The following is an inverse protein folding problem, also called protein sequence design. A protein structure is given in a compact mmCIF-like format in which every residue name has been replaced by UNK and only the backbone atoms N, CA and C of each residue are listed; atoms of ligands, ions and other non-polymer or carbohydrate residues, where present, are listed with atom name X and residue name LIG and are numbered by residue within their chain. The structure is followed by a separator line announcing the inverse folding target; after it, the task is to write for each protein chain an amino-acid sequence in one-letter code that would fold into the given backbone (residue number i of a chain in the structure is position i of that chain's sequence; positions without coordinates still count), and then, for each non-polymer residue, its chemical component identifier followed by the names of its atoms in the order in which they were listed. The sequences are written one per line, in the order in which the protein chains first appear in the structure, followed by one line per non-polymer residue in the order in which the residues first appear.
data_IF_395280020852
#
_entry.id   IF_395280020852
#
_cell.length_a   1.000
_cell.length_b   1.000
_cell.length_c   1.000
_cell.angle_alpha   90.00
_cell.angle_beta   90.00
_cell.angle_gamma   90.00
#
_symmetry.space_group_name_H-M   'P 1'
#
loop_
_entity.id
_entity.type
_entity.pdbx_description
1 polymer ?
#
# COMPACT_ATOMS: atom_id res chain seq x y z
N UNK A 1 29.93 3.10 -27.94
CA UNK A 1 29.33 2.04 -27.68
C UNK A 1 27.59 2.11 -28.37
N UNK A 2 27.35 1.09 -29.09
CA UNK A 2 26.16 0.88 -29.52
C UNK A 2 25.60 0.79 -28.49
N UNK A 3 24.14 1.36 -28.09
CA UNK A 3 22.89 1.27 -27.31
C UNK A 3 22.62 -0.25 -28.03
N UNK A 4 22.90 -1.35 -27.03
CA UNK A 4 22.14 -2.48 -26.97
C UNK A 4 21.06 -2.68 -27.18
N UNK A 5 20.42 -2.71 -28.64
CA UNK A 5 18.66 -2.76 -29.02
C UNK A 5 17.98 -3.64 -27.94
N UNK A 6 16.90 -3.30 -27.13
CA UNK A 6 15.88 -3.65 -26.18
C UNK A 6 15.20 -5.24 -26.92
N UNK A 7 15.41 -6.30 -26.38
CA UNK A 7 14.58 -7.87 -26.60
C UNK A 7 13.65 -7.55 -25.98
N UNK A 8 12.94 -6.64 -25.11
CA UNK A 8 11.96 -6.96 -24.45
C UNK A 8 10.89 -7.61 -25.52
N UNK A 9 10.27 -7.36 -26.76
CA UNK A 9 9.13 -7.65 -27.29
C UNK A 9 9.83 -9.53 -27.60
N UNK A 10 11.00 -10.08 -27.33
CA UNK A 10 11.47 -11.03 -27.28
C UNK A 10 10.99 -11.73 -26.47
N UNK A 11 11.03 -11.23 -25.29
CA UNK A 11 10.97 -11.94 -23.84
C UNK A 11 9.59 -11.68 -23.72
N UNK A 12 8.72 -11.16 -24.34
CA UNK A 12 7.43 -10.85 -23.70
C UNK A 12 6.92 -11.84 -24.89
N UNK A 13 7.19 -12.32 -25.96
CA UNK A 13 6.74 -13.49 -26.88
C UNK A 13 6.97 -14.68 -26.19
N UNK A 14 8.07 -14.49 -25.79
CA UNK A 14 8.85 -16.23 -25.87
C UNK A 14 8.16 -16.78 -24.08
N UNK A 15 7.73 -15.75 -22.78
CA UNK A 15 6.91 -15.76 -21.95
C UNK A 15 5.64 -15.99 -22.09
N UNK A 16 5.22 -15.59 -22.70
CA UNK A 16 3.30 -15.75 -23.69
C UNK A 16 3.30 -17.00 -23.89
N UNK A 17 4.05 -16.97 -24.88
CA UNK A 17 4.47 -18.86 -25.22
C UNK A 17 4.41 -19.74 -24.59
N UNK A 18 5.29 -19.56 -23.09
CA UNK A 18 5.31 -20.26 -22.12
C UNK A 18 3.82 -20.78 -21.42
N UNK A 19 3.65 -19.26 -21.11
CA UNK A 19 1.90 -19.81 -20.30
C UNK A 19 1.16 -20.46 -21.23
N UNK A 20 0.82 -20.14 -22.59
CA UNK A 20 0.14 -20.68 -23.48
C UNK A 20 0.32 -22.21 -23.84
N UNK A 21 1.26 -22.20 -23.43
CA UNK A 21 2.19 -23.93 -23.78
C UNK A 21 1.13 -24.87 -22.14
N UNK A 22 1.38 -24.21 -21.49
CA UNK A 22 0.58 -24.42 -20.02
C UNK A 22 -0.62 -24.34 -19.81
N UNK A 23 -1.12 -23.90 -20.52
CA UNK A 23 -3.20 -23.49 -20.52
C UNK A 23 -3.19 -23.05 -19.37
N UNK A 24 -2.38 -21.38 -18.99
CA UNK A 24 -2.57 -21.01 -17.89
C UNK A 24 -3.43 -19.92 -18.75
N UNK A 25 -4.29 -19.27 -17.51
CA UNK A 25 -5.15 -18.47 -17.73
C UNK A 25 -4.84 -16.91 -17.57
N UNK A 26 -4.15 -16.26 -18.58
CA UNK A 26 -3.65 -14.98 -18.42
C UNK A 26 -3.85 -14.62 -19.12
N UNK A 27 -3.81 -12.61 -18.81
CA UNK A 27 -4.18 -11.22 -19.20
C UNK A 27 -3.34 -10.35 -19.62
N UNK A 28 -3.31 -9.95 -20.79
CA UNK A 28 -2.42 -8.91 -21.16
C UNK A 28 -2.71 -7.95 -20.72
N UNK A 29 -1.58 -6.24 -20.82
CA UNK A 29 -1.80 -4.91 -20.32
C UNK A 29 -3.51 -4.47 -20.87
N UNK A 30 -3.70 -4.52 -21.39
CA UNK A 30 -5.03 -4.31 -21.91
C UNK A 30 -6.30 -4.70 -21.67
N UNK A 31 -6.17 -6.34 -20.81
CA UNK A 31 -7.00 -7.10 -20.78
C UNK A 31 -7.16 -7.39 -19.30
N UNK A 32 -8.63 -7.20 -18.99
CA UNK A 32 -9.22 -7.26 -17.62
C UNK A 32 -9.12 -8.40 -17.00
N UNK A 33 -8.30 -8.60 -15.55
CA UNK A 33 -8.73 -9.69 -14.62
C UNK A 33 -10.01 -10.16 -14.18
N UNK A 34 -10.60 -9.11 -13.19
CA UNK A 34 -11.51 -8.55 -12.82
C UNK A 34 -12.09 -7.38 -12.36
N UNK A 35 -13.03 -6.68 -11.52
CA UNK A 35 -12.72 -5.26 -11.56
C UNK A 35 -12.19 -4.95 -10.41
N UNK A 36 -11.97 -5.80 -9.18
CA UNK A 36 -11.16 -5.52 -8.40
C UNK A 36 -9.66 -5.34 -8.57
N UNK A 37 -8.91 -6.10 -9.08
CA UNK A 37 -7.85 -5.57 -9.53
C UNK A 37 -7.63 -4.70 -10.76
N UNK A 38 -8.02 -4.21 -11.20
CA UNK A 38 -7.98 -3.43 -12.26
C UNK A 38 -8.14 -1.95 -11.67
N UNK A 39 -9.16 -1.85 -11.10
CA UNK A 39 -9.28 -0.65 -9.65
C UNK A 39 -8.21 -0.36 -9.28
N UNK A 40 -7.67 -1.39 -8.38
CA UNK A 40 -6.67 -1.37 -7.51
C UNK A 40 -5.13 -0.38 -8.37
N UNK A 41 -4.79 -1.59 -9.96
CA UNK A 41 -4.09 -1.13 -10.30
C UNK A 41 -4.09 0.51 -11.30
N UNK A 42 -5.48 1.13 -11.36
CA UNK A 42 -5.97 2.11 -11.73
C UNK A 42 -5.58 2.97 -10.65
N UNK A 43 -5.92 3.06 -9.54
CA UNK A 43 -5.60 3.96 -8.14
C UNK A 43 -4.20 4.37 -8.15
N UNK A 44 -3.79 3.16 -7.92
CA UNK A 44 -2.05 3.66 -7.68
C UNK A 44 -1.33 4.06 -8.81
N UNK A 45 0.15 4.85 -8.09
CA UNK A 45 0.22 5.74 -8.98
C UNK A 45 1.22 5.23 -9.67
N UNK A 46 1.34 5.52 -11.05
CA UNK A 46 2.24 4.86 -11.48
C UNK A 46 3.68 4.79 -11.85
N UNK A 47 4.51 3.34 -12.35
CA UNK A 47 5.56 3.36 -12.07
C UNK A 47 6.36 4.39 -12.31
N UNK A 48 5.90 5.55 -13.22
CA UNK A 48 6.90 6.74 -13.15
C UNK A 48 6.75 7.70 -12.15
N UNK A 49 5.52 7.82 -11.26
CA UNK A 49 4.99 8.80 -10.75
C UNK A 49 3.50 9.83 -11.24
N UNK A 50 3.51 9.30 -12.18
CA UNK A 50 2.59 10.52 -13.00
C UNK A 50 1.36 9.69 -12.70
N UNK A 51 -0.01 10.65 -13.27
CA UNK A 51 -1.76 10.04 -12.92
C UNK A 51 -2.11 8.99 -13.77
N UNK A 52 -1.13 8.52 -15.07
CA UNK A 52 -1.45 7.04 -15.18
C UNK A 52 -1.65 6.01 -14.33
N UNK A 53 -2.84 5.13 -14.20
CA UNK A 53 -2.71 3.86 -13.38
C UNK A 53 -1.45 3.28 -13.98
N UNK A 54 -1.30 1.89 -13.02
CA UNK A 54 -0.77 1.14 -13.51
C UNK A 54 -0.97 0.25 -14.40
N UNK A 55 0.10 -0.22 -15.93
CA UNK A 55 0.11 -1.02 -16.78
C UNK A 55 1.21 -2.56 -16.56
N UNK A 56 0.69 -3.37 -16.48
CA UNK A 56 1.29 -4.66 -15.86
C UNK A 56 1.11 -5.62 -17.24
N UNK A 57 2.48 -6.05 -17.44
CA UNK A 57 2.58 -6.55 -18.54
C UNK A 57 1.97 -7.60 -19.49
N UNK A 58 1.65 -8.42 -18.12
CA UNK A 58 1.04 -9.70 -18.13
C UNK A 58 0.13 -10.88 -16.71
N UNK A 59 -0.65 -10.72 -16.84
CA UNK A 59 -1.41 -11.00 -15.45
C UNK A 59 -2.33 -12.30 -15.04
N UNK A 60 -1.94 -12.81 -14.43
CA UNK A 60 -2.86 -14.81 -13.83
C UNK A 60 -3.80 -13.87 -12.20
N UNK A 61 -4.43 -15.10 -12.41
CA UNK A 61 -5.21 -15.02 -10.88
C UNK A 61 -5.35 -16.79 -10.86
N UNK A 62 -4.41 -17.09 -10.40
CA UNK A 62 -4.30 -18.75 -9.72
C UNK A 62 -4.86 -18.95 -8.32
N UNK A 63 -5.60 -20.34 -8.45
CA UNK A 63 -6.32 -20.67 -7.28
C UNK A 63 -5.26 -22.17 -6.55
N UNK A 64 -5.16 -22.02 -4.88
CA UNK A 64 -4.40 -23.41 -4.79
C UNK A 64 -5.31 -24.23 -4.29
N UNK A 65 -5.23 -25.49 -4.08
CA UNK A 65 -6.27 -26.71 -3.46
C UNK A 65 -6.80 -26.71 -2.59
N UNK A 66 -6.29 -25.19 -1.51
CA UNK A 66 -7.29 -24.47 -0.82
C UNK A 66 -7.78 -23.67 -0.50
N UNK A 67 -8.74 -23.28 -2.05
CA UNK A 67 -9.33 -21.90 -2.99
C UNK A 67 -8.72 -21.11 -2.66
N UNK A 68 -7.60 -20.24 -2.30
CA UNK A 68 -7.15 -19.80 -1.88
C UNK A 68 -6.55 -18.67 -3.67
N UNK A 69 -7.22 -17.61 -3.70
CA UNK A 69 -6.62 -16.75 -4.92
C UNK A 69 -5.31 -16.22 -4.70
N UNK A 70 -4.64 -16.40 -5.82
CA UNK A 70 -3.10 -15.80 -6.11
C UNK A 70 -2.64 -14.64 -7.29
N UNK A 71 -3.47 -13.45 -7.16
CA UNK A 71 -2.50 -12.38 -7.64
C UNK A 71 -1.27 -12.83 -8.34
N UNK A 72 -0.91 -12.80 -9.85
CA UNK A 72 0.59 -12.86 -10.23
C UNK A 72 0.78 -11.75 -11.28
N UNK A 73 1.71 -10.76 -10.83
CA UNK A 73 2.00 -9.95 -11.87
C UNK A 73 3.44 -10.14 -12.13
N UNK A 74 3.01 -9.59 -14.17
CA UNK A 74 4.49 -9.92 -14.48
C UNK A 74 4.78 -8.81 -15.50
N UNK A 75 6.25 -8.13 -14.89
CA UNK A 75 6.83 -6.97 -15.70
C UNK A 75 8.22 -7.59 -17.27
N UNK A 76 8.11 -7.28 -18.13
CA UNK A 76 9.23 -7.47 -18.31
C UNK A 76 10.45 -6.26 -19.08
N UNK A 77 11.66 -6.68 -19.04
CA UNK A 77 12.55 -5.99 -19.70
C UNK A 77 13.12 -6.48 -20.51
N UNK A 78 13.87 -5.64 -21.58
CA UNK A 78 14.97 -5.90 -22.56
C UNK A 78 15.86 -5.91 -22.66
N UNK A 79 16.67 -5.55 -20.94
CA UNK A 79 18.26 -5.89 -20.99
C UNK A 79 18.31 -6.77 -19.88
N UNK A 80 20.04 -7.04 -19.66
CA UNK A 80 20.40 -7.99 -18.98
C UNK A 80 20.89 -8.10 -17.74
N UNK A 81 20.79 -6.49 -17.19
CA UNK A 81 21.03 -5.75 -15.96
C UNK A 81 19.73 -5.03 -15.59
N UNK A 82 18.60 -5.48 -16.35
CA UNK A 82 17.30 -5.07 -15.32
C UNK A 82 16.52 -5.69 -14.95
N UNK A 83 16.82 -7.07 -14.37
CA UNK A 83 16.46 -7.91 -13.58
C UNK A 83 15.75 -7.30 -11.89
N UNK A 84 16.49 -6.95 -11.68
CA UNK A 84 15.59 -6.16 -10.10
C UNK A 84 17.27 -5.40 -9.50
N UNK A 85 16.95 -4.30 -8.53
CA UNK A 85 17.49 -3.28 -7.93
C UNK A 85 17.64 -3.74 -6.49
N UNK A 86 18.41 -4.03 -5.56
CA UNK A 86 18.00 -4.68 -4.33
C UNK A 86 18.85 -3.56 -3.61
N UNK A 87 18.12 -3.12 -2.04
CA UNK A 87 18.39 -2.46 -1.25
C UNK A 87 20.00 -2.93 -0.64
N UNK A 88 20.16 -2.84 0.32
CA UNK A 88 21.43 -3.24 1.64
C UNK A 88 20.73 -4.13 2.35
N UNK A 89 19.48 -4.64 2.32
CA UNK A 89 19.01 -5.51 2.95
C UNK A 89 18.31 -6.76 1.98
N UNK A 90 18.71 -6.89 0.83
CA UNK A 90 18.44 -7.63 0.05
C UNK A 90 17.05 -7.75 -0.68
N UNK A 91 16.12 -6.42 -0.28
CA UNK A 91 14.82 -6.70 -0.83
C UNK A 91 15.10 -5.72 -2.21
N UNK A 92 14.01 -5.67 -3.03
CA UNK A 92 13.62 -4.50 -3.91
C UNK A 92 13.54 -2.96 -3.54
N UNK A 93 14.48 -2.45 -3.87
CA UNK A 93 14.50 -0.79 -3.46
C UNK A 93 13.74 0.08 -3.89
N UNK A 94 12.41 -0.48 -3.52
CA UNK A 94 11.54 0.52 -3.76
C UNK A 94 11.22 2.06 -3.41
N UNK A 95 11.95 2.10 -2.19
CA UNK A 95 11.72 3.82 -1.38
C UNK A 95 13.04 4.24 -1.57
N UNK A 96 12.73 5.55 -1.53
CA UNK A 96 13.83 6.14 -1.25
C UNK A 96 14.21 6.86 -0.23
N UNK A 97 15.27 6.36 0.63
CA UNK A 97 16.47 6.57 1.92
C UNK A 97 16.20 7.78 2.89
N UNK A 98 15.80 8.74 1.52
CA UNK A 98 15.91 9.82 2.41
C UNK A 98 14.58 10.52 3.14
N UNK A 99 13.38 9.93 2.30
CA UNK A 99 12.30 10.52 2.59
C UNK A 99 11.13 9.75 2.60
N UNK A 100 11.24 7.93 2.27
CA UNK A 100 10.80 6.94 2.22
C UNK A 100 9.56 7.39 1.03
N UNK A 101 9.89 8.04 0.32
CA UNK A 101 8.95 8.24 -1.15
C UNK A 101 9.01 7.16 -2.32
N UNK A 102 8.08 6.62 -3.05
CA UNK A 102 8.44 5.76 -4.17
C UNK A 102 9.44 6.06 -5.18
N UNK A 103 10.45 5.00 -5.14
CA UNK A 103 11.71 5.35 -5.61
C UNK A 103 11.52 4.81 -7.51
N UNK A 104 10.79 6.07 -7.94
CA UNK A 104 9.98 5.79 -9.33
C UNK A 104 11.33 5.32 -10.54
N UNK A 105 12.20 6.08 -9.88
CA UNK A 105 13.67 5.14 -11.15
C UNK A 105 14.14 3.92 -11.01
N UNK A 106 13.77 3.40 -10.00
CA UNK A 106 14.15 1.94 -9.58
C UNK A 106 12.95 1.09 -10.44
N UNK A 107 11.93 1.52 -9.51
CA UNK A 107 10.15 1.06 -9.83
C UNK A 107 10.30 0.69 -11.50
N UNK A 108 10.73 1.83 -12.44
CA UNK A 108 10.35 1.51 -13.92
C UNK A 108 11.43 1.24 -14.86
N UNK A 109 12.89 1.19 -13.89
CA UNK A 109 14.09 0.50 -14.97
C UNK A 109 14.12 -0.82 -14.28
N UNK A 110 13.86 -1.59 -13.74
CA UNK A 110 13.76 -3.09 -13.47
C UNK A 110 12.57 -3.83 -12.80
N UNK A 111 12.29 -5.11 -13.55
CA UNK A 111 11.26 -6.38 -13.78
C UNK A 111 10.69 -6.36 -13.02
N UNK A 112 11.44 -6.86 -11.31
CA UNK A 112 11.17 -7.09 -10.32
C UNK A 112 10.57 -6.06 -9.50
N UNK A 113 10.89 -4.85 -9.62
CA UNK A 113 10.61 -3.38 -9.23
C UNK A 113 9.16 -3.17 -9.18
N UNK A 114 9.07 -3.03 -10.82
CA UNK A 114 7.72 -2.98 -11.07
C UNK A 114 6.95 -4.18 -10.91
N UNK A 115 7.48 -5.40 -10.87
CA UNK A 115 6.12 -6.21 -10.40
C UNK A 115 6.06 -6.21 -8.78
N UNK A 116 6.82 -5.96 -8.04
CA UNK A 116 6.42 -5.32 -6.87
C UNK A 116 5.88 -4.17 -6.25
N UNK A 117 5.98 -3.79 -7.28
CA UNK A 117 4.81 -2.17 -7.21
C UNK A 117 3.67 -2.46 -7.48
N UNK A 118 3.47 -3.14 -8.45
CA UNK A 118 1.87 -3.53 -8.44
C UNK A 118 1.14 -4.95 -7.63
N UNK A 119 2.30 -5.43 -7.15
CA UNK A 119 1.45 -6.37 -6.36
C UNK A 119 1.28 -5.17 -4.92
N UNK A 120 2.43 -4.21 -4.42
CA UNK A 120 2.00 -3.76 -3.37
C UNK A 120 0.56 -2.71 -3.55
N UNK A 121 0.31 -2.06 -4.99
CA UNK A 121 -1.15 -1.87 -5.41
C UNK A 121 -2.43 -2.65 -4.91
N UNK A 122 -2.11 -3.81 -5.29
CA UNK A 122 -3.27 -4.78 -4.68
C UNK A 122 -3.61 -5.31 -3.88
N UNK A 123 -2.40 -5.18 -2.86
CA UNK A 123 -2.40 -5.29 -1.08
C UNK A 123 -3.19 -4.11 -0.63
N UNK A 124 -3.05 -2.92 -1.16
CA UNK A 124 -3.96 -1.97 -0.93
C UNK A 124 -5.26 -1.62 -1.28
N UNK A 125 -5.49 -2.31 -2.13
CA UNK A 125 -6.91 -1.53 -3.07
C UNK A 125 -7.83 -2.93 -3.16
N UNK A 126 -6.84 -4.34 -2.60
CA UNK A 126 -7.95 -5.27 -2.98
C UNK A 126 -8.58 -5.79 -1.35
N UNK A 127 -8.68 -7.09 -1.61
CA UNK A 127 -8.90 -7.94 -0.33
C UNK A 127 -7.87 -9.07 -0.54
N UNK A 128 -6.60 -9.07 -1.43
CA UNK A 128 -5.87 -10.10 -1.42
C UNK A 128 -4.73 -9.74 -0.30
N UNK A 129 -4.28 -11.25 -0.07
CA UNK A 129 -3.61 -10.64 1.25
C UNK A 129 -1.98 -11.23 0.58
N UNK A 130 -2.35 -12.15 -0.56
CA UNK A 130 -0.85 -12.89 -0.89
C UNK A 130 -0.58 -12.55 -2.60
N UNK A 131 0.39 -12.11 -2.43
CA UNK A 131 0.53 -11.80 -4.72
C UNK A 131 2.02 -12.40 -4.83
N UNK A 132 2.23 -12.74 -6.10
CA UNK A 132 3.63 -13.47 -6.80
C UNK A 132 3.82 -11.83 -7.57
N UNK A 133 4.74 -11.98 -7.58
CA UNK A 133 5.58 -10.65 -8.32
C UNK A 133 6.72 -11.50 -9.25
N UNK A 134 6.68 -11.44 -10.56
CA UNK A 134 7.53 -11.75 -11.32
C UNK A 134 8.07 -10.78 -12.39
N UNK A 135 9.45 -10.38 -11.89
CA UNK A 135 10.26 -10.10 -13.05
C UNK A 135 11.29 -10.99 -14.56
N UNK A 136 10.43 -10.49 -15.57
CA UNK A 136 11.54 -10.84 -15.98
C UNK A 136 12.30 -10.42 -17.55
N UNK A 137 13.75 -10.86 -17.56
CA UNK A 137 14.38 -10.06 -18.11
C UNK A 137 15.30 -10.89 -19.51
N UNK A 138 15.78 -10.14 -20.46
CA UNK A 138 17.16 -10.69 -21.47
C UNK A 138 18.03 -10.29 -22.11
N UNK A 139 18.62 -10.74 -22.81
CA UNK A 139 19.71 -10.19 -23.83
C UNK A 139 19.94 -11.76 -24.64
N UNK A 140 20.50 -11.25 -25.81
CA UNK A 140 21.29 -11.79 -26.66
C UNK A 140 22.36 -11.80 -26.54
N UNK A 141 22.87 -13.12 -26.36
CA UNK A 141 24.15 -13.67 -26.29
C UNK A 141 24.79 -13.56 -27.42
N UNK A 142 26.03 -13.37 -27.74
CA UNK A 142 27.23 -13.70 -29.05
C UNK A 142 27.01 -14.54 -30.16
N UNK A 143 26.11 -15.39 -29.87
CA UNK A 143 25.53 -16.49 -30.43
C UNK A 143 24.24 -16.24 -31.01
N UNK A 144 23.96 -15.05 -30.53
CA UNK A 144 22.20 -14.14 -31.31
C UNK A 144 21.29 -14.92 -30.62
N UNK A 145 21.42 -15.66 -29.73
CA UNK A 145 20.77 -16.71 -28.82
C UNK A 145 19.97 -15.72 -27.51
N UNK A 146 18.67 -16.02 -27.16
CA UNK A 146 17.98 -14.84 -26.10
C UNK A 146 18.32 -16.12 -24.40
N UNK A 147 18.80 -14.65 -23.74
CA UNK A 147 18.78 -15.72 -22.63
C UNK A 147 17.89 -14.99 -21.66
N UNK A 148 17.07 -15.74 -21.21
CA UNK A 148 16.08 -15.09 -20.16
C UNK A 148 16.65 -14.92 -18.61
N UNK A 149 16.19 -14.17 -17.80
CA UNK A 149 16.26 -14.24 -16.39
C UNK A 149 14.70 -14.26 -15.81
N UNK A 150 14.74 -14.73 -14.27
CA UNK A 150 13.28 -14.94 -13.95
C UNK A 150 13.94 -14.71 -12.77
N UNK A 151 13.55 -13.69 -11.63
CA UNK A 151 13.08 -13.18 -10.79
C UNK A 151 11.32 -13.14 -10.18
N UNK A 152 11.26 -14.53 -8.86
CA UNK A 152 10.32 -14.97 -8.51
C UNK A 152 10.30 -14.00 -6.92
N UNK A 153 9.09 -13.28 -6.69
CA UNK A 153 8.97 -12.73 -5.51
C UNK A 153 7.67 -12.82 -4.76
N UNK A 154 7.19 -13.07 -3.26
CA UNK A 154 6.54 -13.36 -2.82
C UNK A 154 6.18 -11.64 -1.91
N UNK A 155 4.70 -11.38 -2.40
CA UNK A 155 4.38 -10.03 -1.78
C UNK A 155 3.19 -10.58 -0.59
N UNK A 156 3.15 -9.62 0.60
CA UNK A 156 2.16 -10.24 1.50
C UNK A 156 1.72 -9.55 2.15
N UNK A 157 0.55 -9.45 3.17
CA UNK A 157 0.16 -8.31 4.36
C UNK A 157 1.08 -8.87 5.05
N UNK A 158 1.24 -9.97 5.43
CA UNK A 158 2.05 -10.45 6.65
C UNK A 158 4.06 -10.20 6.42
N UNK A 159 4.37 -9.85 5.60
CA UNK A 159 5.59 -9.14 5.20
C UNK A 159 5.05 -8.19 4.96
N UNK A 160 4.58 -7.17 4.78
CA UNK A 160 4.42 -5.93 4.67
C UNK A 160 4.41 -5.09 3.38
N UNK A 161 4.60 -6.23 2.55
CA UNK A 161 4.29 -5.62 1.39
C UNK A 161 5.91 -5.52 0.79
N UNK A 162 6.85 -6.45 1.76
CA UNK A 162 7.85 -6.46 1.17
C UNK A 162 8.10 -7.47 0.50
N UNK A 163 8.83 -7.03 -1.04
CA UNK A 163 9.24 -8.24 -1.91
C UNK A 163 10.01 -9.39 -1.41
N UNK A 164 9.54 -10.61 -1.30
CA UNK A 164 10.73 -11.78 -0.45
C UNK A 164 11.14 -12.53 -1.49
N UNK A 165 12.24 -13.05 -2.17
CA UNK A 165 12.53 -13.62 -3.08
C UNK A 165 12.52 -15.03 -2.93
N UNK A 166 11.55 -15.85 -3.82
CA UNK A 166 11.55 -17.28 -3.61
C UNK A 166 12.22 -18.76 -4.19
N UNK A 167 13.36 -17.59 -4.96
CA UNK A 167 14.34 -19.10 -5.31
C UNK A 167 14.52 -18.40 -6.58
N UNK A 168 15.22 -19.36 -7.34
CA UNK A 168 15.53 -19.13 -8.80
C UNK A 168 15.11 -20.32 -9.41
N UNK A 169 14.59 -19.96 -10.16
CA UNK A 169 13.75 -20.18 -11.96
C UNK A 169 13.81 -20.03 -13.32
N UNK A 170 14.26 -21.03 -13.79
CA UNK A 170 14.51 -21.09 -15.47
C UNK A 170 13.52 -20.92 -16.43
N UNK A 171 12.29 -21.03 -16.10
CA UNK A 171 10.77 -21.02 -16.39
C UNK A 171 9.65 -20.95 -15.85
N UNK A 172 8.71 -20.77 -16.33
CA UNK A 172 7.13 -20.36 -15.39
C UNK A 172 6.13 -22.06 -14.90
N UNK A 173 7.31 -22.88 -15.44
CA UNK A 173 6.45 -24.63 -15.23
C UNK A 173 5.96 -24.72 -13.61
N UNK A 174 6.22 -24.12 -12.52
CA UNK A 174 6.30 -23.92 -11.40
C UNK A 174 4.46 -23.68 -11.25
N UNK A 175 4.10 -22.65 -12.28
CA UNK A 175 2.43 -21.89 -12.10
C UNK A 175 1.82 -23.03 -12.60
N UNK A 176 2.64 -24.18 -13.27
CA UNK A 176 1.37 -25.51 -13.58
C UNK A 176 0.69 -25.63 -12.76
N UNK A 177 -1.18 -25.72 -13.21
CA UNK A 177 -1.54 -26.84 -12.78
C UNK A 177 -1.06 -27.89 -11.40
N UNK A 178 -0.75 -28.68 -12.28
CA UNK A 178 0.40 -30.38 -11.41
C UNK A 178 1.60 -29.70 -10.32
N UNK A 179 1.74 -28.14 -10.46
CA UNK A 179 2.99 -27.93 -9.48
C UNK A 179 2.49 -26.47 -8.89
N UNK A 180 1.69 -26.26 -9.06
CA UNK A 180 1.12 -24.54 -8.07
C UNK A 180 1.11 -24.64 -7.09
N UNK A 181 0.49 -25.89 -6.26
CA UNK A 181 0.51 -26.40 -5.10
C UNK A 181 1.57 -26.62 -4.60
N UNK A 182 2.14 -27.31 -4.92
CA UNK A 182 3.97 -27.74 -4.22
C UNK A 182 4.40 -26.27 -4.31
N UNK A 183 4.65 -25.23 -5.27
CA UNK A 183 5.26 -24.25 -5.24
C UNK A 183 4.62 -23.51 -4.32
N UNK A 184 3.41 -23.03 -4.09
CA UNK A 184 2.71 -21.81 -2.51
C UNK A 184 2.53 -22.71 -1.56
N UNK A 185 3.13 -24.43 -1.55
CA UNK A 185 3.77 -24.61 0.16
C UNK A 185 5.16 -24.08 0.19
N UNK A 186 5.86 -24.14 -0.84
CA UNK A 186 7.29 -23.66 -0.83
C UNK A 186 7.26 -22.18 -0.46
N UNK A 187 6.30 -21.28 -1.19
CA UNK A 187 6.28 -19.93 -0.69
C UNK A 187 5.57 -19.63 0.76
N UNK A 188 4.75 -20.84 1.24
CA UNK A 188 4.27 -20.43 2.41
C UNK A 188 5.49 -21.00 4.15
N UNK A 189 6.33 -21.47 3.57
CA UNK A 189 7.49 -22.06 4.17
C UNK A 189 8.42 -20.85 4.04
N UNK A 190 8.23 -19.36 3.49
CA UNK A 190 9.32 -18.67 3.69
C UNK A 190 8.89 -18.07 4.95
N UNK A 191 9.68 -18.06 5.76
CA UNK A 191 9.34 -17.22 6.84
C UNK A 191 10.50 -16.12 7.02
N UNK A 192 10.93 -15.22 7.53
CA UNK A 192 11.30 -14.12 7.69
C UNK A 192 11.68 -13.89 9.19
N UNK A 193 12.52 -13.81 9.49
CA UNK A 193 13.62 -14.17 10.45
C UNK A 193 12.67 -12.68 11.75
N UNK A 194 12.86 -12.57 13.15
CA UNK A 194 12.24 -12.03 13.53
C UNK A 194 13.24 -10.27 13.37
N UNK A 195 14.75 -11.12 13.14
CA UNK A 195 15.16 -9.69 13.06
C UNK A 195 14.91 -8.91 11.54
N UNK A 196 14.37 -9.42 10.73
CA UNK A 196 13.90 -8.53 9.42
C UNK A 196 12.60 -8.76 9.34
N UNK A 197 11.56 -9.03 10.27
CA UNK A 197 10.85 -8.69 10.60
C UNK A 197 10.19 -7.39 11.59
N UNK A 198 11.44 -6.91 12.30
CA UNK A 198 11.86 -6.33 13.08
C UNK A 198 12.25 -4.90 12.78
N UNK A 199 12.74 -5.10 11.43
CA UNK A 199 13.50 -3.97 10.92
C UNK A 199 12.30 -3.31 9.66
N UNK A 200 11.88 -4.46 9.10
CA UNK A 200 10.61 -4.17 8.46
C UNK A 200 9.77 -3.34 9.22
N UNK A 201 9.23 -3.71 10.33
CA UNK A 201 8.50 -2.78 11.20
C UNK A 201 9.13 -1.21 11.55
N UNK A 202 9.74 -1.77 12.16
CA UNK A 202 10.33 -0.12 12.38
C UNK A 202 10.71 0.49 10.67
N UNK A 203 11.54 0.47 9.77
CA UNK A 203 10.93 0.94 8.27
C UNK A 203 9.82 1.77 8.15
N UNK A 204 8.72 0.68 8.27
CA UNK A 204 7.43 0.78 8.18
C UNK A 204 6.66 1.80 8.91
N UNK A 205 7.24 1.57 10.79
CA UNK A 205 6.89 2.94 11.23
C UNK A 205 7.20 4.22 10.99
N UNK A 206 8.61 4.29 9.96
CA UNK A 206 9.42 5.47 9.85
C UNK A 206 8.00 6.19 8.83
N UNK A 207 8.18 5.49 7.94
CA UNK A 207 6.98 5.92 7.08
C UNK A 207 5.93 6.46 7.65
N UNK A 208 4.99 5.49 8.33
CA UNK A 208 3.95 6.36 8.67
C UNK A 208 4.01 7.67 9.27
N UNK A 209 5.39 7.99 10.02
CA UNK A 209 5.70 8.90 10.50
C UNK A 209 5.61 10.18 9.88
N UNK A 210 6.63 9.73 8.26
CA UNK A 210 6.72 10.60 7.53
C UNK A 210 5.62 10.98 6.69
N UNK A 211 4.75 10.46 6.21
CA UNK A 211 3.41 10.73 5.50
C UNK A 211 2.59 11.68 6.65
N UNK A 212 2.80 11.22 7.85
CA UNK A 212 1.50 12.00 8.80
C UNK A 212 2.46 13.50 8.88
N UNK A 213 3.59 13.46 9.22
CA UNK A 213 4.27 14.92 9.16
C UNK A 213 4.12 15.80 7.89
N UNK A 214 3.80 15.36 6.77
CA UNK A 214 3.54 15.97 5.01
C UNK A 214 2.33 16.09 5.01
N UNK A 215 1.22 15.25 5.52
CA UNK A 215 0.53 15.44 5.68
C UNK A 215 -0.32 16.78 6.75
N UNK A 216 0.02 16.83 7.86
CA UNK A 216 0.03 17.70 9.19
C UNK A 216 1.07 19.88 8.82
N UNK A 217 2.38 19.35 8.11
CA UNK A 217 2.47 20.30 7.20
C UNK A 217 1.46 21.18 6.01
N UNK A 218 1.07 20.24 5.33
CA UNK A 218 0.21 20.80 4.03
C UNK A 218 -1.09 21.16 4.32
N UNK A 219 -1.80 20.59 5.81
CA UNK A 219 -2.66 20.53 6.46
C UNK A 219 -2.46 22.42 7.26
N UNK A 220 -1.71 22.37 7.50
CA UNK A 220 -1.43 23.59 8.28
C UNK A 220 -1.18 24.84 7.35
N UNK A 221 -0.60 24.82 6.10
CA UNK A 221 -0.46 25.53 5.09
C UNK A 221 -1.62 25.76 4.32
N UNK A 222 -2.82 24.89 4.67
CA UNK A 222 -3.79 25.17 3.47
C UNK A 222 -4.86 26.45 4.04
N UNK A 223 -4.99 26.40 4.77
CA UNK A 223 -5.79 27.55 5.13
C UNK A 223 -5.40 28.37 6.59
N UNK A 224 -5.34 29.44 6.76
CA UNK A 224 -5.15 30.43 7.93
C UNK A 224 -5.89 29.77 8.50
N UNK A 225 -5.71 29.53 10.38
CA UNK A 225 -6.29 29.01 11.24
C UNK A 225 -7.00 27.47 11.38
N UNK A 226 -6.97 26.90 10.55
CA UNK A 226 -6.58 25.45 10.96
C UNK A 226 -5.77 24.79 12.36
N UNK A 227 -6.64 25.04 13.31
CA UNK A 227 -6.17 24.17 14.77
C UNK A 227 -5.81 23.12 14.62
N UNK A 228 -4.36 22.81 15.78
CA UNK A 228 -4.07 21.71 15.18
C UNK A 228 -5.47 20.41 15.74
N UNK A 229 -6.23 20.60 16.21
CA UNK A 229 -7.60 19.89 16.54
C UNK A 229 -8.31 19.77 15.48
N UNK A 230 -8.19 20.24 14.94
CA UNK A 230 -9.44 20.34 13.39
C UNK A 230 -8.67 19.79 12.46
N UNK A 231 -7.14 19.68 12.50
CA UNK A 231 -6.62 18.58 11.60
C UNK A 231 -6.59 17.51 12.01
N UNK A 232 -6.59 16.99 12.99
CA UNK A 232 -6.48 15.98 13.84
C UNK A 232 -7.80 14.68 13.53
N UNK A 233 -9.30 15.71 13.42
CA UNK A 233 -10.12 15.70 12.98
C UNK A 233 -10.48 15.33 11.79
N UNK A 234 -9.75 15.85 11.09
CA UNK A 234 -9.94 15.68 9.34
C UNK A 234 -9.70 14.62 9.07
N UNK A 235 -7.93 14.47 9.80
CA UNK A 235 -7.18 13.39 9.27
C UNK A 235 -8.06 11.80 9.44
N UNK A 236 -8.68 11.61 11.06
CA UNK A 236 -9.52 10.86 11.55
C UNK A 236 -10.31 10.58 10.44
N UNK A 237 -11.49 11.48 10.44
CA UNK A 237 -12.77 11.19 9.66
C UNK A 237 -12.65 11.00 8.26
N UNK A 238 -11.21 11.17 7.52
CA UNK A 238 -11.18 10.92 6.20
C UNK A 238 -10.77 9.11 6.49
N UNK A 239 -9.88 8.66 7.37
CA UNK A 239 -9.58 7.28 7.30
C UNK A 239 -10.95 6.42 7.97
N UNK A 240 -11.24 7.40 8.52
CA UNK A 240 -13.00 5.98 9.34
C UNK A 240 -14.15 6.17 8.32
N UNK A 241 -13.98 6.94 7.26
CA UNK A 241 -14.63 7.29 5.90
C UNK A 241 -14.05 6.24 4.74
N UNK A 242 -12.95 5.96 4.63
CA UNK A 242 -12.17 5.08 3.85
C UNK A 242 -12.13 3.69 4.44
N UNK A 243 -11.89 2.82 5.62
CA UNK A 243 -11.58 1.95 6.03
C UNK A 243 -12.87 0.67 5.84
N UNK A 244 -14.22 1.38 5.31
CA UNK A 244 -15.22 0.62 5.52
C UNK A 244 -15.32 -0.61 6.39
N UNK A 245 -16.49 -1.31 6.25
CA UNK A 245 -16.88 -2.48 6.68
C UNK A 245 -17.15 -3.84 5.33
N UNK A 246 -16.49 -4.96 5.33
CA UNK A 246 -16.74 -6.14 4.51
C UNK A 246 -18.30 -6.88 4.43
N UNK A 247 -18.85 -6.58 2.82
CA UNK A 247 -20.27 -7.13 3.47
C UNK A 247 -21.39 -5.97 3.88
N UNK A 248 -20.54 -4.91 4.52
CA UNK A 248 -21.55 -4.03 5.14
C UNK A 248 -21.99 -2.85 5.07
N UNK A 249 -20.43 -2.08 5.16
CA UNK A 249 -20.27 -0.60 4.46
C UNK A 249 -18.94 -0.36 3.84
N UNK A 250 -19.20 0.16 2.16
CA UNK A 250 -18.67 0.51 1.33
C UNK A 250 -17.40 1.51 1.75
N UNK A 251 -16.25 1.72 1.39
CA UNK A 251 -14.98 2.45 1.61
C UNK A 251 -15.50 3.90 1.05
N UNK A 252 -15.31 4.82 1.46
CA UNK A 252 -15.68 6.04 0.81
C UNK A 252 -14.39 6.05 -0.03
N UNK A 253 -14.90 6.97 -1.58
CA UNK A 253 -13.91 7.18 -2.44
C UNK A 253 -13.79 8.39 -2.81
N UNK A 254 -12.83 8.94 -3.49
CA UNK A 254 -12.66 10.55 -4.22
C UNK A 254 -13.99 11.05 -5.09
N UNK A 255 -14.40 10.00 -5.81
CA UNK A 255 -15.51 9.73 -6.84
C UNK A 255 -16.77 10.18 -6.17
N UNK A 256 -17.23 9.74 -4.92
CA UNK A 256 -18.34 9.52 -4.01
C UNK A 256 -18.07 11.36 -3.14
N UNK A 257 -17.42 12.36 -3.05
CA UNK A 257 -17.52 13.57 -2.48
C UNK A 257 -17.55 14.55 -4.06
N UNK A 258 -19.07 14.67 -3.78
CA UNK A 258 -19.30 16.10 -5.19
C UNK A 258 -18.84 17.18 -4.95
N UNK A 259 -18.28 17.74 -3.58
CA UNK A 259 -17.84 19.02 -3.66
C UNK A 259 -19.09 20.13 -3.73
N UNK A 260 -20.43 19.75 -3.41
CA UNK A 260 -21.71 20.44 -3.36
C UNK A 260 -21.80 21.66 -2.06
N UNK A 261 -22.85 22.22 -2.78
CA UNK A 261 -23.14 23.41 -1.78
C UNK A 261 -24.50 22.72 -1.58
N UNK A 262 -25.10 22.07 -2.05
CA UNK A 262 -26.70 21.58 -1.82
C UNK A 262 -26.82 21.02 -0.21
N UNK A 263 -27.57 21.54 0.93
CA UNK A 263 -27.95 20.90 2.26
C UNK A 263 -27.78 19.48 2.00
N UNK A 264 -27.39 18.83 3.16
CA UNK A 264 -27.20 17.40 3.24
C UNK A 264 -26.40 16.83 2.42
N UNK A 265 -26.15 17.21 1.10
CA UNK A 265 -25.28 16.81 0.21
C UNK A 265 -23.71 16.88 0.11
N UNK A 266 -23.60 17.91 1.11
CA UNK A 266 -21.66 18.78 1.34
C UNK A 266 -20.72 17.63 1.52
N UNK A 267 -19.51 17.61 0.67
CA UNK A 267 -18.67 16.94 1.52
C UNK A 267 -18.44 16.48 2.69
N UNK A 268 -18.58 17.45 3.58
CA UNK A 268 -19.08 17.01 5.27
C UNK A 268 -19.77 16.18 5.45
N UNK A 269 -21.31 16.59 4.86
CA UNK A 269 -21.87 15.94 5.10
C UNK A 269 -22.13 14.17 4.57
N UNK A 270 -21.46 14.01 3.69
CA UNK A 270 -20.94 12.61 2.77
C UNK A 270 -20.22 11.89 3.98
N UNK A 271 -19.12 12.96 3.87
CA UNK A 271 -18.40 12.52 5.16
C UNK A 271 -18.83 11.78 6.49
N UNK A 272 -19.78 12.44 6.68
CA UNK A 272 -20.43 12.25 8.30
C UNK A 272 -21.16 11.01 8.07
N UNK A 273 -22.15 11.17 7.10
CA UNK A 273 -23.10 10.00 7.10
C UNK A 273 -22.22 8.59 7.13
N UNK A 274 -20.77 8.74 6.43
CA UNK A 274 -20.27 7.02 6.13
C UNK A 274 -19.87 6.61 7.32
N UNK A 275 -18.77 7.64 7.89
CA UNK A 275 -18.47 7.78 9.31
C UNK A 275 -19.44 6.72 10.48
N UNK A 276 -20.57 7.68 10.13
CA UNK A 276 -21.89 7.00 11.33
C UNK A 276 -21.92 5.43 10.74
N UNK A 277 -22.22 5.16 9.51
CA UNK A 277 -22.31 3.76 9.18
C UNK A 277 -20.79 2.85 9.15
N UNK A 278 -19.94 3.24 9.59
CA UNK A 278 -19.06 2.64 9.55
C UNK A 278 -19.24 2.34 11.41
N UNK A 279 -19.09 3.32 12.02
CA UNK A 279 -19.24 3.02 13.26
C UNK A 279 -20.24 1.75 14.04
N UNK A 280 -21.26 2.03 13.27
CA UNK A 280 -22.75 1.37 13.34
C UNK A 280 -22.47 -0.12 13.02
N UNK A 281 -21.27 -0.23 12.23
CA UNK A 281 -21.61 -1.42 11.50
C UNK A 281 -19.95 -2.53 12.24
N UNK A 282 -18.87 -1.92 13.25
CA UNK A 282 -18.44 -1.97 14.08
C UNK A 282 -18.78 -2.47 15.21
N UNK A 283 -20.23 -2.21 15.48
CA UNK A 283 -20.79 -2.71 16.67
C UNK A 283 -20.50 -1.82 18.13
N UNK A 284 -19.93 -0.40 17.59
CA UNK A 284 -19.65 0.35 19.27
C UNK A 284 -20.73 1.13 20.08
N UNK A 285 -20.59 0.82 20.91
CA UNK A 285 -22.01 1.31 22.03
C UNK A 285 -22.34 2.64 21.51
N UNK A 286 -23.63 3.34 21.75
CA UNK A 286 -24.33 4.44 20.67
C UNK A 286 -23.70 5.27 21.74
N UNK A 287 -23.59 5.61 23.10
CA UNK A 287 -22.89 6.72 23.53
C UNK A 287 -21.66 6.90 22.80
N UNK A 288 -20.50 6.30 22.81
CA UNK A 288 -19.40 5.72 21.98
C UNK A 288 -19.47 7.01 20.45
N UNK A 289 -20.58 6.07 19.77
CA UNK A 289 -20.62 6.77 18.36
C UNK A 289 -20.84 8.23 18.58
N UNK A 290 -22.19 8.27 19.51
CA UNK A 290 -22.56 9.68 19.37
C UNK A 290 -21.46 10.77 20.22
N UNK A 291 -20.13 10.63 21.05
CA UNK A 291 -19.13 11.29 21.59
C UNK A 291 -18.23 11.48 20.41
N UNK A 292 -18.08 10.66 19.26
CA UNK A 292 -17.36 10.33 18.10
C UNK A 292 -17.82 11.62 16.93
N UNK A 293 -18.69 11.17 16.71
CA UNK A 293 -19.81 12.03 16.08
C UNK A 293 -19.66 13.21 16.21
N UNK A 294 -19.96 13.74 17.46
CA UNK A 294 -19.98 14.98 17.93
C UNK A 294 -18.42 15.75 17.72
N UNK A 295 -17.48 15.07 18.21
CA UNK A 295 -16.26 15.68 18.70
C UNK A 295 -16.26 15.97 16.73
N UNK A 296 -16.20 15.22 15.87
CA UNK A 296 -15.93 15.40 14.84
C UNK A 296 -16.27 16.50 14.18
N UNK A 297 -18.35 16.26 14.34
CA UNK A 297 -19.32 17.52 13.34
C UNK A 297 -18.56 18.75 13.49
N UNK A 298 -18.08 19.23 14.74
CA UNK A 298 -17.52 20.44 14.68
C UNK A 298 -16.75 21.11 13.83
N UNK A 299 -16.07 20.06 13.33
CA UNK A 299 -14.78 20.32 12.10
C UNK A 299 -15.27 20.27 10.87
N UNK A 300 -15.98 19.02 10.73
CA UNK A 300 -16.01 18.54 9.34
C UNK A 300 -17.13 19.03 8.93
N UNK A 301 -18.31 19.55 9.63
CA UNK A 301 -19.27 20.42 9.09
C UNK A 301 -19.36 22.14 8.92
N UNK A 302 -17.60 22.18 9.24
CA UNK A 302 -17.58 23.83 8.74
C UNK A 302 -17.85 24.16 7.28
N UNK A 303 -18.62 25.22 6.74
CA UNK A 303 -18.71 25.47 5.95
C UNK A 303 -18.09 25.83 5.01
N UNK A 304 -16.59 26.31 5.62
CA UNK A 304 -15.82 26.94 4.50
C UNK A 304 -14.48 25.72 4.03
N UNK A 305 -14.87 24.62 4.51
CA UNK A 305 -13.91 23.54 4.40
C UNK A 305 -15.02 22.77 3.48
N UNK A 306 -15.83 22.20 2.94
CA UNK A 306 -17.25 22.49 2.33
C UNK A 306 -17.23 23.00 0.99
N UNK A 307 -16.93 24.10 1.14
CA UNK A 307 -17.50 25.14 -0.17
C UNK A 307 -16.01 25.36 -0.98
N UNK A 308 -16.33 24.75 -2.44
CA UNK A 308 -15.91 24.83 -3.42
C UNK A 308 -14.93 25.60 -4.12
N UNK A 309 -13.54 25.67 -3.87
CA UNK A 309 -12.91 26.82 -4.56
C UNK A 309 -12.53 26.00 -6.27
N UNK A 310 -12.64 26.50 -6.83
CA UNK A 310 -12.46 25.92 -8.31
C UNK A 310 -13.32 24.87 -8.84
N UNK A 311 -14.00 23.88 -8.29
CA UNK A 311 -14.99 23.35 -9.03
C UNK A 311 -14.58 22.03 -7.55
N UNK A 312 -13.54 22.37 -6.51
CA UNK A 312 -13.44 21.43 -5.55
C UNK A 312 -13.35 21.58 -3.97
N UNK A 313 -13.86 20.89 -3.38
CA UNK A 313 -13.63 21.26 -1.54
C UNK A 313 -12.79 21.48 -1.29
N UNK A 314 -12.37 21.68 -0.15
CA UNK A 314 -11.33 21.75 0.24
C UNK A 314 -11.03 20.08 1.24
N UNK A 315 -12.09 20.23 1.59
CA UNK A 315 -12.42 18.11 2.50
C UNK A 315 -12.19 17.13 1.57
N UNK A 316 -12.98 17.52 0.16
CA UNK A 316 -12.50 16.35 -0.48
C UNK A 316 -10.83 16.38 -0.69
N UNK A 317 -9.66 17.86 -0.86
CA UNK A 317 -9.08 17.58 -1.46
C UNK A 317 -7.76 16.90 0.04
N UNK A 318 -8.19 16.91 1.38
CA UNK A 318 -7.24 16.40 2.18
C UNK A 318 -8.17 15.03 2.53
N UNK A 319 -9.20 14.69 1.96
CA UNK A 319 -9.87 13.49 1.77
C UNK A 319 -8.67 12.56 1.27
N UNK A 320 -8.51 12.48 -0.26
CA UNK A 320 -7.83 12.50 -1.09
C UNK A 320 -6.11 12.14 -0.43
N UNK A 321 -5.67 13.05 -0.35
CA UNK A 321 -4.42 13.70 0.15
C UNK A 321 -4.09 12.17 1.48
N UNK A 322 -5.00 12.53 2.52
CA UNK A 322 -4.93 11.29 3.76
C UNK A 322 -4.93 9.79 2.90
N UNK A 323 -6.11 9.52 2.11
CA UNK A 323 -6.18 8.64 1.24
C UNK A 323 -4.94 7.80 0.84
N UNK A 324 -4.10 8.89 0.37
CA UNK A 324 -3.30 8.27 -0.99
C UNK A 324 -2.17 8.29 -0.73
N UNK A 325 -1.73 9.00 0.95
CA UNK A 325 -0.55 8.89 1.51
C UNK A 325 -0.62 7.96 2.80
N UNK A 326 -2.07 7.78 3.37
CA UNK A 326 -1.90 6.49 4.90
C UNK A 326 -2.71 5.65 4.39
N UNK A 327 -3.47 5.14 3.24
CA UNK A 327 -4.35 4.10 3.08
C UNK A 327 -3.24 2.84 3.12
N UNK A 328 -2.34 2.78 1.95
CA UNK A 328 -1.76 1.88 2.62
C UNK A 328 -1.15 1.38 3.73
N UNK A 329 -1.20 2.66 4.64
CA UNK A 329 -0.60 2.08 6.20
C UNK A 329 -1.63 1.44 7.20
N UNK A 330 -3.25 1.91 7.01
CA UNK A 330 -4.00 1.75 7.31
C UNK A 330 -4.55 0.17 7.13
N UNK A 331 -4.59 0.12 5.81
CA UNK A 331 -5.37 -0.98 5.03
C UNK A 331 -4.25 -2.17 5.24
N UNK A 332 -3.10 -2.30 4.95
CA UNK A 332 -2.37 -3.48 4.81
C UNK A 332 -1.56 -3.74 6.16
N UNK A 333 -2.35 -4.61 7.08
CA UNK A 333 -1.36 -4.88 8.55
C UNK A 333 -1.49 -3.90 9.78
N UNK A 334 -2.49 -3.87 10.64
CA UNK A 334 -2.89 -3.26 11.97
C UNK A 334 -2.10 -3.91 13.09
N UNK A 335 -1.00 -4.07 13.21
CA UNK A 335 0.23 -4.87 13.80
C UNK A 335 0.77 -3.61 14.73
N UNK A 336 0.51 -2.34 13.20
CA UNK A 336 1.44 -1.23 13.58
C UNK A 336 1.19 -0.43 14.52
N UNK A 337 1.59 0.33 15.77
CA UNK A 337 0.50 1.54 16.24
C UNK A 337 0.69 3.10 15.68
N UNK A 338 -0.32 2.68 14.61
CA UNK A 338 -0.72 3.78 13.71
C UNK A 338 -1.78 4.71 14.61
N UNK A 339 -2.11 4.34 15.54
CA UNK A 339 -3.32 5.15 16.47
C UNK A 339 -1.98 6.30 17.15
N UNK A 340 -1.41 5.38 17.92
CA UNK A 340 -0.53 6.12 18.76
C UNK A 340 0.51 7.44 17.61
N UNK A 341 0.80 6.69 16.72
CA UNK A 341 1.59 7.59 15.82
C UNK A 341 0.88 9.39 15.40
N UNK A 342 -0.33 8.84 15.13
CA UNK A 342 -1.25 9.98 14.41
C UNK A 342 -1.23 10.84 15.54
N UNK A 343 -2.04 9.98 16.81
CA UNK A 343 -2.15 11.06 18.25
C UNK A 343 -0.48 11.75 18.30
N UNK A 344 0.61 11.21 18.31
CA UNK A 344 2.21 11.54 18.52
C UNK A 344 2.26 12.68 17.61
N UNK A 345 2.28 12.83 16.72
CA UNK A 345 2.57 13.47 15.21
C UNK A 345 1.34 14.70 14.76
N UNK A 346 0.47 14.87 15.10
CA UNK A 346 -0.32 15.43 15.08
C UNK A 346 -0.29 16.63 16.72
N UNK A 347 -0.63 15.93 17.59
CA UNK A 347 0.01 16.63 19.09
C UNK A 347 1.49 17.47 19.28
N UNK A 348 2.22 16.82 18.14
CA UNK A 348 3.51 17.29 18.38
C UNK A 348 3.81 19.59 18.21
N UNK A 349 2.43 19.28 17.09
CA UNK A 349 2.41 21.10 16.92
C UNK A 349 1.11 21.54 17.14
N UNK A 350 0.65 20.72 18.57
CA UNK A 350 0.10 21.99 19.62
C UNK A 350 0.54 22.44 20.46
N UNK A 351 1.01 23.59 20.27
CA UNK A 351 1.84 24.72 21.50
C UNK A 351 0.89 24.55 22.37
N UNK A 352 0.95 23.75 24.01
CA UNK A 352 0.39 23.86 25.02
C UNK A 352 0.70 25.50 25.57
N UNK A 353 -0.26 26.09 26.44
CA UNK A 353 0.36 26.54 27.64
C UNK A 353 1.43 25.85 28.89
N UNK A 354 2.47 26.09 28.69
CA UNK A 354 3.14 25.22 29.55
C UNK A 354 3.61 24.20 29.26
N UNK A 355 4.09 24.28 27.63
CA UNK A 355 4.53 22.69 26.84
C UNK A 355 6.49 22.59 27.85
N UNK A 356 6.58 23.66 28.49
CA UNK A 356 7.84 23.17 29.36
C UNK A 356 7.80 22.44 30.65
N UNK A 357 6.47 22.09 30.76
CA UNK A 357 5.93 20.98 31.96
C UNK A 357 5.67 19.87 31.97
N UNK A 358 5.29 19.43 30.33
CA UNK A 358 5.03 18.41 30.17
C UNK A 358 5.39 17.38 29.43
N UNK A 359 6.25 16.70 30.28
CA UNK A 359 7.47 15.94 29.64
C UNK A 359 7.00 14.40 29.09
N UNK A 360 5.44 14.52 27.88
CA UNK A 360 5.09 13.42 27.72
C UNK A 360 6.23 12.56 26.54
N UNK A 361 6.99 11.88 27.30
CA UNK A 361 7.76 11.11 26.37
C UNK A 361 7.88 10.01 26.10
N UNK A 362 7.23 9.51 24.86
CA UNK A 362 6.65 8.11 24.27
C UNK A 362 8.05 7.47 24.92
N UNK A 363 8.04 6.47 25.52
CA UNK A 363 8.96 5.66 25.13
C UNK A 363 9.78 4.57 24.23
N UNK A 364 10.55 4.66 23.54
CA UNK A 364 10.40 4.08 22.33
C UNK A 364 10.50 2.56 22.84
N UNK A 365 10.28 2.12 21.30
CA UNK A 365 9.57 0.79 21.45
C UNK A 365 10.83 -0.41 21.46
N UNK A 366 11.87 -0.17 21.50
CA UNK A 366 13.37 -0.89 21.55
C UNK A 366 13.11 -1.21 23.38
N UNK A 367 12.64 0.33 24.00
CA UNK A 367 13.23 0.35 25.67
C UNK A 367 12.07 -0.75 26.26
N UNK A 368 10.98 -0.51 25.31
CA UNK A 368 9.85 -1.30 26.00
C UNK A 368 9.58 -2.79 25.82
N UNK A 369 10.58 -3.19 24.90
CA UNK A 369 10.58 -4.68 24.31
C UNK A 369 11.90 -5.00 25.12
N UNK A 370 12.64 -3.84 25.45
CA UNK A 370 13.85 -4.45 26.63
C UNK A 370 13.23 -4.67 28.03
N UNK A 371 12.35 -4.02 28.46
CA UNK A 371 11.97 -3.94 29.67
C UNK A 371 11.03 -5.56 29.49
N UNK A 372 10.24 -6.05 28.59
CA UNK A 372 9.46 -6.92 28.49
C UNK A 372 10.05 -8.09 28.46
N UNK A 373 11.28 -8.42 27.52
CA UNK A 373 11.80 -9.61 27.76
C UNK A 373 12.95 -9.59 29.27
N UNK A 374 13.01 -8.18 29.87
CA UNK A 374 14.08 -8.03 31.13
C UNK A 374 12.49 -8.61 32.13
N UNK A 375 11.35 -8.50 32.40
CA UNK A 375 10.63 -8.25 33.17
C UNK A 375 10.05 -10.79 33.27
N UNK A 376 10.74 -10.70 34.34
CA UNK A 376 10.22 -12.23 34.27
C UNK A 376 8.86 -12.85 34.69
N UNK A 377 8.46 -13.56 33.28
CA UNK A 377 7.05 -14.29 33.46
C UNK A 377 7.41 -15.24 34.08
N UNK A 378 6.43 -15.26 35.52
CA UNK A 378 6.18 -15.73 36.17
C UNK A 378 5.20 -17.05 36.00
N UNK A 379 5.14 -18.02 35.44
CA UNK A 379 4.50 -18.93 35.21
C UNK A 379 3.30 -19.25 36.25
N UNK A 380 1.92 -19.40 36.30
CA UNK A 380 1.38 -19.62 37.55
C UNK A 380 1.67 -21.41 38.05
N UNK A 381 2.26 -21.56 38.94
CA UNK A 381 2.22 -22.57 39.40
C UNK A 381 0.97 -23.65 39.15
#
# INVERSE_FOLDING_TARGET
MSKSQSVEPQIANQINQQLTSYNLPYFLEQQTVNEEIENALTRALSKSGGTGGNRVDCKLLLQDDALNYYPIMIEYKGYADKLVKLNSDGHPDNFNKKDNSPNHKNINTYAVNGAVHYANALLEFTSYTDIIAIGVTGSLDVSGSLKTQIGVYFVSKSNYGVGQKIGEFSDLSFLKPENFQKFIQQVKELKLTPAEIDKIHKDRENRIEDALTKINERLYNKQENLSALSRIHLVSASIMANLGVAGKVQPLEAKDLPSSTEEDYTDGDVIFKKIKSFLNAKGLPKRKQEQILNSLSITIKDENLSKPKNGQSLLKEIFMETVDDLGYFYKVGLDTDFTGKLFNIMFRWLSFAGDDQNDVVLTPRYVAYLMAKLTPFSTPN
#
